data_IF_917180308624
#
_entry.id   IF_917180308624
#
_cell.length_a   1.000
_cell.length_b   1.000
_cell.length_c   1.000
_cell.angle_alpha   90.00
_cell.angle_beta   90.00
_cell.angle_gamma   90.00
#
_symmetry.space_group_name_H-M   'P 1'
#
loop_
_entity.id
_entity.type
_entity.pdbx_description
1 polymer ?
#
# COMPACT_ATOMS: atom_id res chain seq x y z
N UNK A 1 0.88 -13.94 -18.18
CA UNK A 1 0.92 -14.21 -16.45
C UNK A 1 0.10 -13.67 -16.28
N UNK A 2 -0.92 -13.72 -14.95
CA UNK A 2 -1.57 -12.97 -14.23
C UNK A 2 -0.87 -11.48 -13.42
N UNK A 3 0.43 -12.10 -13.44
CA UNK A 3 1.00 -10.93 -12.56
C UNK A 3 1.54 -9.54 -13.38
N UNK A 4 1.74 -10.30 -14.45
CA UNK A 4 1.94 -9.19 -15.77
C UNK A 4 0.90 -8.21 -16.07
N UNK A 5 -0.56 -8.98 -16.19
CA UNK A 5 -1.45 -8.25 -16.61
C UNK A 5 -2.04 -7.15 -15.51
N UNK A 6 -1.46 -7.75 -14.31
CA UNK A 6 -2.43 -7.25 -13.13
C UNK A 6 -0.84 -5.64 -12.53
N UNK A 7 0.75 -6.29 -13.19
CA UNK A 7 0.93 -5.35 -12.82
C UNK A 7 0.83 -4.05 -14.00
N UNK A 8 0.69 -4.81 -15.27
CA UNK A 8 0.50 -3.49 -16.33
C UNK A 8 -0.95 -3.01 -15.87
N UNK A 9 -1.75 -3.08 -15.85
CA UNK A 9 -3.16 -2.38 -15.06
C UNK A 9 -2.81 -1.48 -14.26
N UNK A 10 -2.02 -1.97 -13.20
CA UNK A 10 -1.99 -1.15 -12.19
C UNK A 10 -1.13 0.11 -12.74
N UNK A 11 -0.44 0.34 -13.09
CA UNK A 11 0.63 1.23 -13.81
C UNK A 11 -0.17 2.40 -14.02
N UNK A 12 -1.16 2.32 -14.50
CA UNK A 12 -2.30 3.17 -14.84
C UNK A 12 -2.99 3.93 -13.60
N UNK A 13 -3.30 3.46 -12.75
CA UNK A 13 -4.43 3.69 -11.45
C UNK A 13 -3.14 4.76 -10.55
N UNK A 14 -4.21 5.98 -10.49
CA UNK A 14 -3.78 6.73 -9.54
C UNK A 14 -4.11 6.13 -7.99
N UNK A 15 -5.58 5.57 -7.82
CA UNK A 15 -5.32 4.79 -6.27
C UNK A 15 -5.93 3.27 -6.59
N UNK A 16 -6.08 3.06 -5.44
CA UNK A 16 -6.18 1.52 -5.43
C UNK A 16 -7.40 0.97 -4.12
N UNK A 17 -7.95 0.27 -4.10
CA UNK A 17 -9.24 -0.16 -3.14
C UNK A 17 -8.06 -0.86 -2.34
N UNK A 18 -7.98 -1.18 -0.99
CA UNK A 18 -7.22 -1.93 -0.53
C UNK A 18 -8.16 -2.30 0.88
N UNK A 19 -8.29 -3.75 1.06
CA UNK A 19 -9.30 -4.23 2.30
C UNK A 19 -8.42 -5.00 2.98
N UNK A 20 -8.51 -4.58 4.37
CA UNK A 20 -8.04 -5.02 5.35
C UNK A 20 -9.12 -5.94 5.83
N UNK A 21 -8.57 -6.78 7.16
CA UNK A 21 -9.46 -7.54 8.32
C UNK A 21 -9.28 -6.25 9.13
N UNK A 22 -10.76 -6.15 9.79
CA UNK A 22 -10.47 -5.38 11.25
C UNK A 22 -10.52 -6.13 12.46
N UNK A 23 -9.34 -5.22 13.27
CA UNK A 23 -8.89 -6.13 14.07
C UNK A 23 -9.62 -6.73 15.14
N UNK A 24 -10.37 -5.50 15.20
CA UNK A 24 -11.50 -5.78 16.82
C UNK A 24 -13.11 -5.68 16.21
N UNK A 25 -13.90 -5.92 14.87
CA UNK A 25 -14.61 -6.74 13.96
C UNK A 25 -14.65 -7.63 13.31
N UNK A 26 -13.42 -8.37 12.88
CA UNK A 26 -12.95 -9.45 12.19
C UNK A 26 -13.62 -9.20 10.75
N UNK A 27 -14.52 -7.88 10.19
CA UNK A 27 -15.30 -7.63 9.18
C UNK A 27 -14.17 -6.80 8.34
N UNK A 28 -14.46 -7.20 6.49
CA UNK A 28 -13.73 -6.32 5.75
C UNK A 28 -13.69 -5.03 5.80
N UNK A 29 -12.61 -4.20 5.63
CA UNK A 29 -12.80 -2.84 5.61
C UNK A 29 -11.71 -1.89 4.32
N UNK A 30 -12.68 -1.68 3.48
CA UNK A 30 -12.27 -1.48 2.14
C UNK A 30 -11.98 0.25 2.24
N UNK A 31 -10.65 0.63 1.48
CA UNK A 31 -10.55 1.83 1.26
C UNK A 31 -9.73 2.30 0.57
N UNK A 32 -9.53 3.67 0.12
CA UNK A 32 -8.65 4.17 -1.40
C UNK A 32 -7.68 4.47 -0.42
N UNK A 33 -6.08 4.16 -1.33
CA UNK A 33 -4.86 4.55 -1.49
C UNK A 33 -4.28 4.48 -2.41
N UNK A 34 -3.14 5.43 -2.11
CA UNK A 34 -2.08 5.36 -2.99
C UNK A 34 -1.16 4.95 -2.97
N UNK A 35 0.03 4.07 -3.79
CA UNK A 35 0.36 3.43 -4.37
C UNK A 35 1.44 3.63 -4.89
N UNK A 36 2.64 3.02 -5.12
CA UNK A 36 3.57 2.40 -5.98
C UNK A 36 4.31 1.21 -6.31
N UNK A 37 4.17 1.16 -7.41
CA UNK A 37 4.56 -0.33 -8.21
C UNK A 37 6.53 -0.50 -8.06
N UNK A 38 6.79 -1.39 -7.57
CA UNK A 38 8.59 -1.11 -8.26
C UNK A 38 8.63 -3.00 -8.13
N UNK A 39 8.83 -2.90 -9.93
CA UNK A 39 8.52 -4.21 -10.38
C UNK A 39 7.64 -5.24 -9.98
N UNK A 40 7.52 -5.87 -9.20
CA UNK A 40 6.51 -7.32 -8.97
C UNK A 40 6.01 -6.47 -7.38
N UNK A 41 6.30 -5.61 -7.18
CA UNK A 41 6.01 -5.35 -5.67
C UNK A 41 5.23 -4.21 -5.67
N UNK A 42 4.36 -4.31 -4.95
CA UNK A 42 2.87 -2.98 -4.61
C UNK A 42 3.43 -2.57 -3.11
N UNK A 43 3.76 -1.01 -3.08
CA UNK A 43 4.44 -0.96 -2.06
C UNK A 43 3.56 0.59 -1.34
N UNK A 44 3.11 0.76 -0.24
CA UNK A 44 1.75 1.70 0.06
C UNK A 44 2.52 1.97 1.49
N UNK A 45 1.99 3.29 2.13
CA UNK A 45 2.66 4.15 2.83
C UNK A 45 1.39 4.44 4.31
N UNK A 46 1.00 4.08 5.09
CA UNK A 46 -0.06 4.81 5.87
C UNK A 46 -0.06 6.28 6.28
N UNK A 47 -1.09 7.30 5.73
CA UNK A 47 -0.87 8.79 5.96
C UNK A 47 -0.17 9.08 7.64
N UNK A 48 -0.99 8.36 8.49
CA UNK A 48 -0.49 8.65 10.19
C UNK A 48 0.64 8.17 10.25
N UNK A 49 1.35 7.55 9.40
CA UNK A 49 2.29 6.19 10.08
C UNK A 49 1.83 4.96 11.00
N UNK A 50 2.42 4.95 12.32
CA UNK A 50 2.29 3.43 12.82
C UNK A 50 0.64 3.99 13.64
N UNK A 51 0.36 5.24 13.54
CA UNK A 51 -0.51 5.20 13.83
C UNK A 51 -2.06 5.25 13.20
N UNK A 52 -2.07 4.55 11.85
CA UNK A 52 -3.14 4.46 10.70
C UNK A 52 -3.78 3.35 10.99
N UNK A 53 -4.92 3.33 11.14
CA UNK A 53 -5.86 2.26 11.24
C UNK A 53 -5.63 1.10 10.35
N UNK A 54 -5.87 1.28 9.03
CA UNK A 54 -5.20 -0.06 8.30
C UNK A 54 -4.27 -0.75 8.55
N UNK A 55 -2.68 -0.03 8.96
CA UNK A 55 -1.66 -0.45 9.32
C UNK A 55 -1.57 -1.55 10.79
N UNK A 56 -2.04 -0.55 11.99
CA UNK A 56 -2.51 -1.65 12.72
C UNK A 56 -3.64 -3.02 12.74
N UNK A 57 -4.51 -2.82 11.28
CA UNK A 57 -5.15 -4.21 11.49
C UNK A 57 -4.33 -5.08 10.40
N UNK A 58 -3.20 -4.50 10.04
CA UNK A 58 -2.40 -5.39 8.75
C UNK A 58 -1.58 -5.93 9.71
N UNK A 59 -1.15 -5.51 10.78
CA UNK A 59 -0.23 -5.85 11.80
C UNK A 59 -0.83 -7.02 12.48
N UNK A 60 -2.14 -7.01 12.59
CA UNK A 60 -2.77 -8.17 13.71
C UNK A 60 -3.28 -8.90 12.49
N UNK A 61 -3.66 -9.07 11.61
CA UNK A 61 -3.88 -9.77 10.58
C UNK A 61 -3.19 -9.41 8.90
N UNK A 62 -2.36 -9.95 8.41
CA UNK A 62 -1.43 -9.42 7.14
C UNK A 62 -2.45 -9.69 5.75
N UNK A 63 -2.98 -10.34 6.28
CA UNK A 63 -3.81 -11.02 4.67
C UNK A 63 -5.02 -9.45 3.91
N UNK A 64 -4.66 -9.07 2.91
CA UNK A 64 -5.05 -8.35 2.22
C UNK A 64 -5.61 -8.53 0.85
N UNK A 65 -6.55 -7.44 0.58
CA UNK A 65 -6.88 -7.46 -0.66
C UNK A 65 -7.02 -6.20 -1.92
N UNK A 66 -6.35 -6.07 -2.76
CA UNK A 66 -6.29 -4.90 -3.23
C UNK A 66 -7.38 -5.37 -4.82
N UNK A 67 -7.89 -4.41 -5.35
CA UNK A 67 -8.66 -4.03 -6.40
C UNK A 67 -8.27 -2.53 -7.04
N UNK A 68 -7.98 -3.06 -8.43
CA UNK A 68 -7.95 -1.76 -8.95
C UNK A 68 -9.41 -1.78 -10.13
N UNK A 69 -9.40 -0.99 -11.39
CA UNK A 69 -10.66 -1.22 -11.70
C UNK A 69 -11.19 -2.74 -12.13
N UNK A 70 -10.51 -3.20 -13.00
CA UNK A 70 -11.06 -4.48 -13.28
C UNK A 70 -10.44 -5.59 -12.68
N UNK A 71 -9.52 -5.49 -12.02
CA UNK A 71 -8.64 -6.74 -11.22
C UNK A 71 -8.28 -6.54 -10.15
N UNK A 72 -8.56 -7.87 -9.21
CA UNK A 72 -8.29 -7.57 -7.96
C UNK A 72 -7.12 -8.78 -7.69
N UNK A 73 -6.32 -8.65 -6.12
CA UNK A 73 -5.25 -9.61 -6.38
C UNK A 73 -5.31 -9.84 -4.28
N UNK A 74 -4.93 -10.81 -4.28
CA UNK A 74 -5.24 -11.32 -2.61
C UNK A 74 -4.09 -11.94 -1.97
N UNK A 75 -3.32 -10.84 -1.09
CA UNK A 75 -1.88 -11.43 -0.55
C UNK A 75 -1.79 -11.15 0.86
N UNK A 76 -0.36 -11.33 0.98
CA UNK A 76 0.12 -10.97 2.79
C UNK A 76 1.04 -9.31 2.24
N UNK A 77 0.27 -8.94 3.12
CA UNK A 77 1.15 -7.38 3.25
C UNK A 77 2.05 -7.57 4.35
N UNK A 78 3.49 -7.00 3.84
CA UNK A 78 4.97 -7.38 4.95
C UNK A 78 5.33 -5.81 4.92
N UNK A 79 5.15 -5.25 6.56
CA UNK A 79 5.21 -4.52 7.03
C UNK A 79 7.05 -4.28 7.03
N UNK A 80 7.27 -2.34 6.64
CA UNK A 80 8.68 -2.45 6.68
C UNK A 80 8.72 -1.70 7.18
N UNK A 81 10.11 -1.88 8.23
CA UNK A 81 10.31 -0.85 9.33
C UNK A 81 11.78 0.06 9.43
N UNK A 82 12.33 -0.37 8.48
CA UNK A 82 13.66 -0.25 8.31
C UNK A 82 13.79 1.20 8.07
N UNK A 83 14.68 2.07 8.01
CA UNK A 83 14.04 3.72 7.92
C UNK A 83 14.85 3.79 6.80
N UNK A 84 15.96 3.21 5.95
CA UNK A 84 16.73 3.36 4.80
C UNK A 84 15.30 2.40 3.66
N UNK A 85 14.80 1.60 4.36
CA UNK A 85 13.51 0.79 2.99
C UNK A 85 12.62 1.89 3.13
N UNK A 86 12.08 2.31 3.94
CA UNK A 86 10.82 3.26 3.96
C UNK A 86 11.20 4.42 3.40
N UNK A 87 12.83 4.94 3.60
CA UNK A 87 12.81 6.32 2.78
C UNK A 87 12.71 6.23 1.39
N UNK A 88 13.17 4.70 1.11
CA UNK A 88 13.29 4.62 -0.54
C UNK A 88 11.87 4.61 -1.18
N UNK A 89 10.64 3.96 -0.20
CA UNK A 89 9.48 3.79 -0.38
C UNK A 89 8.47 5.39 -0.76
N UNK A 90 9.12 6.39 0.14
CA UNK A 90 8.87 7.43 0.00
C UNK A 90 9.22 8.34 -0.98
N UNK A 91 10.38 8.47 -1.42
CA UNK A 91 10.86 8.61 -2.75
C UNK A 91 10.38 7.98 -4.17
N UNK A 92 10.01 6.99 -3.84
CA UNK A 92 8.93 6.36 -4.92
C UNK A 92 7.78 7.22 -5.00
N UNK A 93 7.64 7.45 -3.95
CA UNK A 93 6.01 8.37 -3.87
C UNK A 93 6.07 9.87 -4.17
N UNK A 94 7.10 10.10 -4.26
CA UNK A 94 7.66 11.27 -4.80
C UNK A 94 7.74 11.65 -6.15
N UNK A 95 8.24 10.38 -6.21
CA UNK A 95 8.07 10.66 -8.23
C UNK A 95 6.74 10.19 -9.13
N UNK A 96 6.03 9.33 -8.01
CA UNK A 96 4.91 9.34 -8.56
C UNK A 96 3.56 10.31 -8.57
N UNK A 97 3.56 10.57 -7.16
CA UNK A 97 2.80 11.90 -6.71
C UNK A 97 2.92 13.70 -6.95
N UNK A 98 4.59 13.73 -6.73
CA UNK A 98 5.49 14.66 -6.26
C UNK A 98 5.53 14.97 -4.91
N UNK A 99 6.60 15.77 -4.77
CA UNK A 99 7.08 16.18 -3.39
C UNK A 99 6.05 16.87 -2.49
N UNK A 100 5.73 17.89 -2.97
CA UNK A 100 4.19 18.08 -2.24
C UNK A 100 3.57 18.03 -1.76
N UNK A 101 2.85 16.28 -2.42
CA UNK A 101 1.80 16.25 -2.03
C UNK A 101 1.91 15.38 -1.26
N UNK A 102 3.36 14.57 -0.63
CA UNK A 102 3.44 13.43 0.07
C UNK A 102 3.96 14.60 1.11
N UNK A 103 4.36 15.37 1.25
CA UNK A 103 4.80 16.50 2.36
C UNK A 103 3.65 16.53 3.15
N UNK A 104 2.36 16.86 2.23
CA UNK A 104 1.18 17.44 2.91
C UNK A 104 -0.04 16.18 3.34
N UNK A 105 0.50 15.51 2.68
CA UNK A 105 -0.29 14.11 2.71
C UNK A 105 -0.27 12.94 3.96
N UNK A 106 1.56 12.86 3.90
CA UNK A 106 2.25 12.13 4.59
C UNK A 106 2.93 12.98 5.14
N UNK A 107 2.95 12.99 6.60
CA UNK A 107 3.39 14.40 7.49
C UNK A 107 4.67 13.62 8.09
N UNK A 108 4.22 12.36 9.02
CA UNK A 108 5.03 11.58 9.27
C UNK A 108 5.15 10.02 9.07
N UNK A 109 5.85 9.93 7.62
CA UNK A 109 6.20 8.38 7.02
C UNK A 109 7.09 7.59 8.04
N UNK A 110 6.46 6.84 8.87
CA UNK A 110 7.66 6.36 9.82
C UNK A 110 7.87 4.81 9.65
N UNK A 111 6.71 4.62 8.56
CA UNK A 111 6.77 2.22 8.29
C UNK A 111 6.13 2.82 6.47
N UNK A 112 6.52 1.80 5.91
CA UNK A 112 5.68 1.36 4.86
C UNK A 112 5.15 -0.14 4.75
N UNK A 113 4.27 -0.44 3.96
CA UNK A 113 4.08 -2.09 3.39
C UNK A 113 4.43 -2.43 2.21
N UNK A 114 4.55 -3.48 1.96
CA UNK A 114 4.93 -4.36 0.28
C UNK A 114 4.43 -5.79 0.48
N UNK A 115 2.99 -5.36 -1.07
CA UNK A 115 2.73 -6.72 -1.49
C UNK A 115 3.03 -7.25 -2.52
N UNK A 116 3.49 -8.31 -2.12
CA UNK A 116 4.16 -9.21 -3.32
C UNK A 116 3.14 -9.86 -4.67
N UNK A 117 3.30 -9.22 -5.83
CA UNK A 117 1.94 -9.42 -6.52
C UNK A 117 2.19 -10.84 -7.11
N UNK A 118 3.18 -11.37 -7.49
CA UNK A 118 3.27 -13.05 -8.11
C UNK A 118 3.28 -14.04 -6.70
#
# INVERSE_FOLDING_TARGET
MKSDTLVTGLKKDKEIELTVTGRKSGKPLPRPVWFVLRETELLLLPVTGTNSQWYKNVLRNPHVKIRSSQQSFKGKLRAITERKQVDEVIELFKVKYGPSDIKKYYPNPNVAGSLQLN
#
